data_IF_539771775923
#
_entry.id   IF_539771775923
#
_cell.length_a   1.000
_cell.length_b   1.000
_cell.length_c   1.000
_cell.angle_alpha   90.00
_cell.angle_beta   90.00
_cell.angle_gamma   90.00
#
_symmetry.space_group_name_H-M   'P 1'
#
loop_
_entity.id
_entity.type
_entity.pdbx_description
1 polymer ?
#
# COMPACT_ATOMS: atom_id res chain seq x y z
N UNK A 1 2.27 -15.20 18.57
CA UNK A 1 2.97 -14.27 18.22
C UNK A 1 3.33 -14.22 16.53
N UNK A 2 3.87 -13.14 15.77
CA UNK A 2 3.75 -12.83 14.83
C UNK A 2 5.25 -13.46 14.45
N UNK A 3 5.91 -14.27 13.34
CA UNK A 3 7.15 -14.30 12.95
C UNK A 3 7.86 -13.53 12.08
N UNK A 4 8.70 -12.93 12.01
CA UNK A 4 9.61 -12.25 11.52
C UNK A 4 9.14 -12.12 9.55
N UNK A 5 9.41 -12.97 9.27
CA UNK A 5 8.86 -13.68 7.95
C UNK A 5 7.66 -13.26 7.44
N UNK A 6 6.68 -13.09 9.05
CA UNK A 6 5.22 -12.64 8.45
C UNK A 6 4.87 -11.32 8.49
N UNK A 7 6.28 -10.42 8.53
CA UNK A 7 5.87 -9.28 8.61
C UNK A 7 6.16 -8.58 7.27
N UNK A 8 5.21 -7.78 7.07
CA UNK A 8 5.19 -6.81 6.01
C UNK A 8 5.95 -5.71 5.73
N UNK A 9 6.53 -4.85 6.57
CA UNK A 9 7.14 -3.90 6.22
C UNK A 9 8.34 -3.80 7.15
N UNK A 10 9.05 -4.70 6.46
CA UNK A 10 10.63 -5.14 6.99
C UNK A 10 11.26 -4.40 6.82
N UNK A 11 11.71 -3.42 6.84
CA UNK A 11 12.66 -2.72 7.10
C UNK A 11 12.27 -1.30 7.73
N UNK A 12 11.02 -1.56 8.45
CA UNK A 12 10.38 -0.16 9.38
C UNK A 12 11.92 0.22 10.45
N UNK A 13 12.61 -0.26 10.59
CA UNK A 13 14.15 0.56 11.70
C UNK A 13 15.23 0.87 10.92
N UNK A 14 14.75 1.16 9.82
CA UNK A 14 16.45 1.44 8.88
C UNK A 14 16.90 0.83 8.95
N UNK A 15 17.22 -0.62 9.32
CA UNK A 15 18.69 -1.03 9.14
C UNK A 15 19.51 -1.39 8.07
N UNK A 16 18.64 -1.62 6.94
CA UNK A 16 19.09 -1.85 5.72
C UNK A 16 18.86 -0.27 4.61
N UNK A 17 18.88 -0.82 3.64
CA UNK A 17 19.15 0.56 2.04
C UNK A 17 17.56 0.79 1.91
N UNK A 18 16.80 2.42 2.65
CA UNK A 18 15.71 2.34 1.78
C UNK A 18 15.18 2.92 0.41
N UNK A 19 16.44 2.66 -0.15
CA UNK A 19 16.61 3.22 -1.75
C UNK A 19 16.25 1.72 -2.45
N UNK A 20 15.98 1.65 -3.88
CA UNK A 20 15.90 1.06 -5.27
C UNK A 20 16.33 -0.35 -4.90
N UNK A 21 17.58 -0.55 -4.57
CA UNK A 21 18.83 -1.56 -4.61
C UNK A 21 18.15 -2.17 -3.44
N UNK A 22 18.00 -1.87 -2.41
CA UNK A 22 17.73 -2.22 -0.71
C UNK A 22 16.21 -2.85 -1.21
N UNK A 23 15.52 -2.23 -1.30
CA UNK A 23 13.97 -2.23 -2.10
C UNK A 23 13.70 -3.36 -2.42
N UNK A 24 14.23 -3.86 -3.77
CA UNK A 24 14.31 -4.83 -4.41
C UNK A 24 14.68 -6.07 -3.65
N UNK A 25 16.22 -5.84 -3.34
CA UNK A 25 16.62 -6.91 -2.24
C UNK A 25 15.45 -7.21 -1.25
N UNK A 26 14.09 -6.76 -0.80
CA UNK A 26 13.77 -7.20 -0.09
C UNK A 26 11.90 -7.53 -0.24
N UNK A 27 11.90 -7.27 -1.70
CA UNK A 27 10.79 -7.98 -2.97
C UNK A 27 10.04 -7.36 -3.08
N UNK A 28 10.59 -5.77 -2.75
CA UNK A 28 9.45 -4.29 -3.87
C UNK A 28 9.48 -4.34 -5.16
N UNK A 29 8.68 -4.24 -5.48
CA UNK A 29 8.73 -4.22 -7.06
C UNK A 29 9.06 -5.39 -7.95
N UNK A 30 8.83 -6.51 -6.71
CA UNK A 30 8.71 -8.27 -7.53
C UNK A 30 7.18 -8.10 -8.25
N UNK A 31 7.59 -8.60 -9.59
CA UNK A 31 6.56 -9.12 -10.84
C UNK A 31 5.48 -7.82 -10.38
N UNK A 32 5.57 -6.60 -10.14
CA UNK A 32 4.28 -5.46 -10.35
C UNK A 32 3.73 -5.52 -11.32
N UNK A 33 4.34 -5.70 -12.53
CA UNK A 33 3.92 -5.61 -13.91
C UNK A 33 2.77 -7.14 -14.01
N UNK A 34 2.96 -7.75 -14.04
CA UNK A 34 2.26 -9.21 -14.05
C UNK A 34 0.92 -9.12 -12.81
N UNK A 35 1.35 -8.06 -11.76
CA UNK A 35 0.16 -8.05 -10.48
C UNK A 35 -0.84 -6.91 -11.47
N UNK A 36 -0.30 -6.04 -12.31
CA UNK A 36 -1.07 -4.94 -13.01
C UNK A 36 -2.05 -5.57 -14.15
N UNK A 37 -1.25 -6.22 -14.86
CA UNK A 37 -1.55 -6.99 -15.93
C UNK A 37 -3.33 -8.13 -15.59
N UNK A 38 -2.95 -8.36 -14.06
CA UNK A 38 -4.36 -8.89 -14.05
C UNK A 38 -5.99 -8.18 -14.10
N UNK A 39 -5.68 -6.42 -13.72
CA UNK A 39 -6.76 -5.81 -14.49
C UNK A 39 -7.02 -5.23 -12.67
N UNK A 40 -8.01 -4.43 -12.73
CA UNK A 40 -8.44 -3.39 -11.54
C UNK A 40 -9.29 -4.50 -10.74
N UNK A 41 -10.23 -4.79 -11.31
CA UNK A 41 -11.12 -5.68 -10.70
C UNK A 41 -10.97 -7.06 -10.26
N UNK A 42 -9.74 -7.74 -10.80
CA UNK A 42 -9.37 -9.07 -10.26
C UNK A 42 -8.66 -8.14 -8.75
N UNK A 43 -7.96 -7.23 -8.30
CA UNK A 43 -6.95 -6.65 -7.63
C UNK A 43 -8.61 -6.46 -6.45
N UNK A 44 -9.11 -5.65 -6.95
CA UNK A 44 -10.36 -5.41 -5.74
C UNK A 44 -10.74 -6.30 -5.07
N UNK A 45 -11.00 -7.28 -5.96
CA UNK A 45 -12.02 -8.91 -5.21
C UNK A 45 -10.96 -9.54 -4.66
N UNK A 46 -9.66 -9.60 -4.92
CA UNK A 46 -8.23 -10.10 -3.98
C UNK A 46 -8.15 -9.27 -2.54
N UNK A 47 -8.10 -7.59 -2.52
CA UNK A 47 -8.32 -7.03 -1.28
C UNK A 47 -9.85 -7.03 -0.03
N UNK A 48 -10.50 -7.26 -1.01
CA UNK A 48 -11.95 -7.50 -0.11
C UNK A 48 -12.14 -8.92 0.16
N UNK A 49 -11.04 -10.02 -0.48
CA UNK A 49 -11.16 -11.10 0.14
C UNK A 49 -9.75 -11.01 1.27
N UNK A 50 -8.87 -10.60 1.27
CA UNK A 50 -8.07 -10.48 2.43
C UNK A 50 -8.51 -9.65 3.99
N UNK A 51 -9.67 -9.32 4.09
CA UNK A 51 -10.44 -8.61 4.65
C UNK A 51 -9.58 -7.39 5.26
N UNK A 52 -8.60 -6.91 4.15
CA UNK A 52 -7.94 -5.54 5.02
C UNK A 52 -8.97 -4.32 5.15
N UNK A 53 -8.64 -3.22 6.08
CA UNK A 53 -9.53 -2.48 6.67
C UNK A 53 -7.99 -1.49 7.15
N UNK A 54 -9.31 -0.47 6.89
CA UNK A 54 -8.24 1.09 7.05
C UNK A 54 -7.77 0.93 8.28
N UNK A 55 -6.46 1.36 8.13
CA UNK A 55 -5.03 1.68 9.07
C UNK A 55 -5.05 3.04 9.78
N UNK A 56 -6.11 3.95 9.07
CA UNK A 56 -6.53 5.30 9.59
C UNK A 56 -7.10 6.02 10.42
N UNK A 57 -7.56 4.73 11.32
CA UNK A 57 -8.41 4.73 12.43
C UNK A 57 -9.96 4.55 12.03
N UNK A 58 -10.45 4.76 11.14
CA UNK A 58 -11.97 5.11 10.25
C UNK A 58 -12.40 2.92 10.36
N UNK A 59 -11.36 2.51 9.84
CA UNK A 59 -11.55 0.62 9.88
C UNK A 59 -12.45 0.27 8.87
N UNK A 60 -12.30 0.94 8.07
CA UNK A 60 -13.74 0.49 6.68
C UNK A 60 -12.78 -0.39 5.99
N UNK A 61 -14.00 -1.57 5.16
CA UNK A 61 -13.07 -2.27 4.36
C UNK A 61 -12.58 -1.79 2.79
N UNK A 62 -10.77 -2.24 3.08
CA UNK A 62 -10.58 -1.23 2.24
C UNK A 62 -10.85 -1.37 0.44
N UNK A 63 -10.97 -2.82 0.09
CA UNK A 63 -11.44 -2.91 -0.75
C UNK A 63 -13.21 -2.85 -1.29
N UNK A 64 -13.75 -2.71 -0.34
CA UNK A 64 -15.16 -2.17 -0.57
C UNK A 64 -14.79 -0.67 -0.98
N UNK A 65 -14.48 0.15 0.00
CA UNK A 65 -13.50 1.61 -0.18
C UNK A 65 -13.48 1.46 -2.11
N UNK A 66 -12.70 0.88 -2.50
CA UNK A 66 -11.75 0.89 -3.47
C UNK A 66 -13.04 0.61 -5.07
N UNK A 67 -13.96 0.24 -4.32
CA UNK A 67 -15.16 -0.56 -5.73
C UNK A 67 -15.96 1.12 -5.66
N UNK A 68 -15.91 1.40 -5.14
CA UNK A 68 -17.01 2.86 -5.60
C UNK A 68 -16.58 3.55 -5.85
N UNK A 69 -15.19 3.58 -6.34
CA UNK A 69 -14.42 4.91 -7.42
C UNK A 69 -15.19 4.30 -8.87
N UNK A 70 -15.40 5.06 -9.94
CA UNK A 70 -16.30 4.49 -11.05
C UNK A 70 -15.08 4.34 -11.85
N UNK A 71 -15.67 2.49 -12.71
CA UNK A 71 -14.84 2.08 -13.70
C UNK A 71 -14.40 3.06 -14.71
N UNK A 72 -15.43 3.47 -15.09
CA UNK A 72 -14.89 4.49 -16.66
C UNK A 72 -14.65 6.03 -16.15
N UNK A 73 -13.76 6.58 -16.96
CA UNK A 73 -13.33 7.65 -16.88
C UNK A 73 -13.97 8.19 -18.06
N UNK A 74 -14.97 9.48 -17.27
CA UNK A 74 -15.77 10.35 -18.07
C UNK A 74 -14.74 11.59 -18.58
N UNK A 75 -15.43 12.64 -18.30
CA UNK A 75 -14.67 13.96 -18.28
C UNK A 75 -13.80 14.18 -17.56
N UNK A 76 -13.52 13.83 -15.97
CA UNK A 76 -12.90 14.01 -14.88
C UNK A 76 -11.90 13.04 -14.64
N UNK A 77 -10.44 12.80 -14.85
CA UNK A 77 -9.64 12.05 -14.11
C UNK A 77 -9.95 11.53 -12.53
N UNK A 78 -9.32 10.78 -12.40
CA UNK A 78 -9.80 10.04 -11.18
C UNK A 78 -8.33 9.90 -10.34
N UNK A 79 -8.10 10.66 -9.35
CA UNK A 79 -7.03 10.41 -8.44
C UNK A 79 -7.09 9.75 -7.30
N UNK A 80 -5.60 9.23 -7.28
CA UNK A 80 -5.45 8.44 -5.27
C UNK A 80 -4.84 9.43 -4.67
N UNK A 81 -5.44 10.11 -3.53
CA UNK A 81 -4.78 10.77 -2.62
C UNK A 81 -4.51 10.05 -1.11
N UNK A 82 -2.90 9.59 -1.18
CA UNK A 82 -2.46 8.69 0.40
C UNK A 82 -2.54 9.82 1.24
N UNK A 83 -3.22 9.91 2.19
CA UNK A 83 -2.90 10.51 3.73
C UNK A 83 -1.42 9.88 4.49
N UNK A 84 -0.47 10.81 4.37
CA UNK A 84 0.28 10.66 5.01
C UNK A 84 0.53 11.58 6.27
N UNK A 85 0.13 12.63 6.18
CA UNK A 85 0.09 14.09 7.38
C UNK A 85 0.43 13.22 8.65
N UNK A 86 -0.01 12.12 9.54
CA UNK A 86 0.12 11.39 10.85
C UNK A 86 0.16 12.07 11.90
N UNK A 87 -0.80 13.36 12.05
CA UNK A 87 -0.74 14.23 13.65
C UNK A 87 -1.58 13.61 14.41
N UNK A 88 -2.06 12.66 14.51
CA UNK A 88 -2.15 12.25 15.60
C UNK A 88 -1.43 12.20 16.69
N UNK A 89 -2.06 12.40 18.31
CA UNK A 89 -0.63 12.28 19.01
C UNK A 89 -0.65 10.51 19.37
N UNK A 90 0.23 10.12 19.45
CA UNK A 90 1.15 8.68 19.72
C UNK A 90 0.90 8.29 18.19
N UNK A 91 0.98 8.77 17.28
CA UNK A 91 1.28 7.96 16.06
C UNK A 91 2.49 8.33 15.69
N UNK A 92 3.00 7.20 14.63
CA UNK A 92 4.72 7.25 14.22
C UNK A 92 4.84 6.26 12.82
N UNK A 93 3.81 5.54 13.05
CA UNK A 93 3.80 4.38 11.85
C UNK A 93 3.96 4.49 10.42
N UNK A 94 3.48 5.60 9.69
CA UNK A 94 3.88 6.35 8.70
C UNK A 94 4.73 6.67 8.30
N UNK A 95 5.50 7.46 9.28
CA UNK A 95 6.40 8.19 9.24
C UNK A 95 7.68 7.49 9.18
N UNK A 96 7.47 6.28 10.01
CA UNK A 96 8.50 5.25 9.61
C UNK A 96 8.71 4.85 8.53
N UNK A 97 7.27 4.36 7.82
CA UNK A 97 7.38 3.71 6.34
C UNK A 97 7.77 4.93 5.16
N UNK A 98 7.23 6.00 5.40
CA UNK A 98 8.08 6.85 4.37
C UNK A 98 9.50 6.81 4.28
N UNK A 99 10.14 7.26 5.33
CA UNK A 99 11.58 7.17 5.70
C UNK A 99 12.81 6.15 5.62
N UNK A 100 12.16 4.69 5.64
CA UNK A 100 12.70 3.69 6.03
C UNK A 100 12.19 2.57 5.04
N UNK A 101 10.73 2.47 4.66
CA UNK A 101 10.09 1.37 3.12
C UNK A 101 9.45 2.03 2.54
N UNK A 102 10.14 3.75 1.77
CA UNK A 102 9.38 4.08 0.90
C UNK A 102 8.64 3.66 -0.50
N UNK A 103 9.79 2.73 -1.03
CA UNK A 103 9.30 1.68 -2.08
C UNK A 103 8.39 0.77 -2.02
N UNK A 104 7.54 0.20 -0.52
CA UNK A 104 6.39 -0.29 -0.38
C UNK A 104 5.45 0.84 -0.31
N UNK A 105 5.18 1.93 0.08
CA UNK A 105 4.40 2.97 -0.20
C UNK A 105 3.80 3.44 -1.70
N UNK A 106 5.09 3.44 -2.47
CA UNK A 106 4.99 3.72 -3.75
C UNK A 106 4.39 2.88 -4.95
N UNK A 107 4.65 1.71 -4.76
CA UNK A 107 4.14 0.37 -5.26
C UNK A 107 2.87 0.22 -4.89
N UNK A 108 2.33 0.81 -3.41
CA UNK A 108 1.12 0.45 -2.93
C UNK A 108 0.13 2.04 -3.72
N UNK A 109 1.02 3.01 -3.79
CA UNK A 109 0.24 3.60 -4.61
C UNK A 109 -0.14 3.63 -6.71
N UNK A 110 0.97 2.81 -6.92
CA UNK A 110 0.78 2.17 -8.46
C UNK A 110 -0.58 1.34 -8.36
N UNK A 111 -0.16 0.26 -6.94
CA UNK A 111 -1.04 -1.07 -7.67
C UNK A 111 -2.80 -0.19 -7.11
N UNK A 112 -2.63 0.44 -6.44
CA UNK A 112 -4.06 1.19 -5.72
C UNK A 112 -4.83 2.50 -7.13
N UNK A 113 -3.74 3.00 -7.54
CA UNK A 113 -4.26 3.91 -8.37
C UNK A 113 -5.09 2.73 -9.68
#
# INVERSE_FOLDING_TARGET
MLKDKDRIFTNIYGHHDAYLEGARSRGDWDDTKTLLGRGRDTIIEEIKASGLRGRGGAGFGTGLKWSFMPKEITDRPHYLVVNADEGEPGTCKDREIMRHDPHKLIEGCLISS
#
